data_IF_149250867203
#
_entry.id   IF_149250867203
#
_cell.length_a   1.000
_cell.length_b   1.000
_cell.length_c   1.000
_cell.angle_alpha   90.00
_cell.angle_beta   90.00
_cell.angle_gamma   90.00
#
_symmetry.space_group_name_H-M   'P 1'
#
loop_
_entity.id
_entity.type
_entity.pdbx_description
1 polymer ?
#
# COMPACT_ATOMS: atom_id res chain seq x y z
N UNK A 1 -8.86 10.92 3.08
CA UNK A 1 -9.83 10.25 2.18
C UNK A 1 -9.50 10.00 1.19
N UNK A 2 -9.38 11.88 0.24
CA UNK A 2 -9.01 11.75 -1.12
C UNK A 2 -7.58 10.92 -1.34
N UNK A 3 -6.65 11.15 -1.01
CA UNK A 3 -5.29 10.33 -1.22
C UNK A 3 -5.23 9.18 -1.21
N UNK A 4 -6.16 8.82 -0.37
CA UNK A 4 -6.45 7.06 -0.37
C UNK A 4 -7.19 6.15 -1.58
N UNK A 5 -8.32 7.43 -2.26
CA UNK A 5 -9.14 6.48 -2.93
C UNK A 5 -8.04 6.97 -4.20
N UNK A 6 -7.62 8.01 -4.58
CA UNK A 6 -6.69 8.62 -5.64
C UNK A 6 -5.02 7.11 -5.68
N UNK A 7 -4.74 6.82 -4.63
CA UNK A 7 -4.06 5.50 -4.46
C UNK A 7 -4.01 4.89 -5.08
N UNK A 8 -5.50 3.54 -4.26
CA UNK A 8 -6.36 2.85 -4.92
C UNK A 8 -6.54 2.66 -6.32
N UNK A 9 -7.02 3.53 -6.88
CA UNK A 9 -7.64 3.94 -8.15
C UNK A 9 -6.18 3.81 -9.02
N UNK A 10 -4.97 4.25 -8.90
CA UNK A 10 -3.57 4.29 -9.76
C UNK A 10 -3.05 3.12 -9.50
N UNK A 11 -2.97 2.28 -8.09
CA UNK A 11 -2.66 1.17 -8.01
C UNK A 11 -3.55 -0.08 -8.93
N UNK A 12 -4.40 -0.30 -8.78
CA UNK A 12 -5.59 -0.56 -9.68
C UNK A 12 -5.33 -0.58 -11.41
N UNK A 13 -4.68 0.61 -11.56
CA UNK A 13 -4.09 0.88 -13.23
C UNK A 13 -3.56 -0.18 -12.98
N UNK A 14 -2.00 0.20 -12.34
CA UNK A 14 -1.08 -0.43 -12.58
C UNK A 14 -0.96 -2.12 -12.50
N UNK A 15 -1.96 -2.60 -11.56
CA UNK A 15 -1.95 -3.84 -11.45
C UNK A 15 -2.91 -4.77 -12.96
N UNK A 16 -3.93 -3.97 -13.28
CA UNK A 16 -4.01 -4.35 -14.67
C UNK A 16 -3.66 -4.30 -15.71
N UNK A 17 -2.72 -3.58 -15.84
CA UNK A 17 -1.31 -3.39 -17.11
C UNK A 17 -0.63 -4.52 -16.41
N UNK A 18 0.17 -4.80 -15.48
CA UNK A 18 1.18 -5.50 -15.24
C UNK A 18 0.52 -7.12 -15.30
N UNK A 19 -1.20 -6.99 -15.09
CA UNK A 19 -1.88 -8.71 -15.19
C UNK A 19 -1.74 -9.16 -16.78
N UNK A 20 -2.32 -7.98 -17.60
CA UNK A 20 -2.27 -8.11 -19.10
C UNK A 20 -1.08 -8.12 -19.83
N UNK A 21 -0.16 -7.60 -19.12
CA UNK A 21 1.70 -7.54 -20.10
C UNK A 21 1.92 -9.66 -19.27
N UNK A 22 1.85 -9.81 -17.90
CA UNK A 22 1.75 -11.19 -17.85
C UNK A 22 1.31 -11.93 -18.44
N UNK A 23 -0.16 -12.12 -18.75
CA UNK A 23 -0.31 -12.89 -19.35
C UNK A 23 0.16 -12.59 -21.03
N UNK A 24 0.30 -11.92 -21.57
CA UNK A 24 1.13 -11.65 -22.89
C UNK A 24 2.26 -12.02 -23.40
N UNK A 25 3.30 -11.80 -22.09
CA UNK A 25 4.47 -12.72 -22.06
C UNK A 25 4.35 -14.52 -21.34
N UNK A 26 3.26 -14.63 -20.97
CA UNK A 26 2.87 -16.25 -20.68
C UNK A 26 2.80 -16.74 -21.99
N UNK A 27 1.92 -16.15 -23.01
CA UNK A 27 1.68 -16.53 -24.19
C UNK A 27 2.57 -16.16 -25.59
N UNK A 28 3.77 -15.70 -25.10
CA UNK A 28 4.56 -15.61 -25.96
C UNK A 28 5.23 -17.04 -26.71
N UNK A 29 6.00 -17.08 -27.45
CA UNK A 29 6.90 -18.12 -27.87
C UNK A 29 8.00 -17.74 -27.03
N UNK A 30 9.31 -18.38 -27.03
CA UNK A 30 10.54 -18.85 -26.04
C UNK A 30 11.00 -18.54 -27.83
N UNK A 31 11.95 -17.25 -27.29
CA UNK A 31 13.38 -16.66 -28.85
C UNK A 31 13.82 -17.97 -28.83
N UNK A 32 14.15 -17.85 -30.23
CA UNK A 32 14.82 -19.47 -30.51
C UNK A 32 16.11 -19.32 -30.74
N UNK A 33 16.76 -19.71 -29.87
CA UNK A 33 18.43 -20.00 -29.50
C UNK A 33 19.46 -19.50 -30.43
N UNK A 34 18.84 -20.36 -31.70
CA UNK A 34 19.52 -20.22 -33.30
C UNK A 34 19.69 -19.21 -33.86
N UNK A 35 18.69 -18.59 -33.80
CA UNK A 35 18.65 -17.07 -34.62
C UNK A 35 18.71 -15.80 -33.71
N UNK A 36 18.93 -15.78 -32.21
CA UNK A 36 19.51 -14.65 -31.67
C UNK A 36 20.06 -13.39 -31.69
N UNK A 37 20.75 -14.01 -33.50
CA UNK A 37 21.54 -12.84 -33.58
C UNK A 37 21.01 -11.89 -34.42
N UNK A 38 19.53 -12.14 -35.11
CA UNK A 38 19.20 -11.97 -36.40
C UNK A 38 17.46 -10.91 -36.29
N UNK A 39 17.04 -12.37 -35.18
CA UNK A 39 16.03 -11.34 -34.72
C UNK A 39 15.41 -10.61 -33.24
N UNK A 40 14.98 -9.39 -33.00
CA UNK A 40 14.83 -9.22 -31.96
C UNK A 40 14.43 -9.64 -30.80
N UNK A 41 14.59 -10.06 -29.74
CA UNK A 41 14.81 -10.80 -28.77
C UNK A 41 13.63 -10.27 -27.85
N UNK A 42 12.30 -10.37 -28.44
CA UNK A 42 10.62 -9.72 -27.78
C UNK A 42 10.33 -10.58 -26.41
N UNK A 43 10.44 -11.48 -26.25
CA UNK A 43 10.20 -12.19 -24.93
C UNK A 43 11.04 -11.65 -23.84
N UNK A 44 12.41 -11.78 -24.17
CA UNK A 44 13.73 -11.19 -23.33
C UNK A 44 13.34 -9.63 -22.70
N UNK A 45 12.77 -8.78 -23.75
CA UNK A 45 12.85 -7.69 -23.45
C UNK A 45 11.42 -7.87 -23.15
N UNK A 46 10.22 -8.07 -22.98
CA UNK A 46 9.32 -8.28 -22.57
C UNK A 46 9.30 -8.90 -21.22
N UNK A 47 10.40 -9.30 -20.73
CA UNK A 47 10.39 -10.29 -19.65
C UNK A 47 10.96 -8.87 -18.76
N UNK A 48 12.25 -7.93 -19.63
CA UNK A 48 13.13 -7.11 -18.55
C UNK A 48 11.36 -5.81 -18.43
N UNK A 49 10.52 -5.71 -18.95
CA UNK A 49 9.67 -4.68 -18.70
C UNK A 49 8.58 -5.06 -17.60
N UNK A 50 8.41 -6.34 -18.16
CA UNK A 50 7.64 -7.03 -16.81
C UNK A 50 8.34 -6.56 -15.73
N UNK A 51 9.62 -6.93 -15.25
CA UNK A 51 10.58 -6.45 -13.85
C UNK A 51 10.23 -5.33 -13.84
N UNK A 52 10.75 -4.21 -14.58
CA UNK A 52 10.24 -2.79 -14.69
C UNK A 52 9.26 -2.17 -14.14
N UNK A 53 7.96 -3.08 -14.15
CA UNK A 53 6.94 -3.11 -14.29
C UNK A 53 6.36 -3.17 -12.78
N UNK A 54 7.16 -4.42 -12.36
CA UNK A 54 7.00 -4.71 -10.49
C UNK A 54 7.46 -3.93 -9.71
N UNK A 55 8.59 -3.39 -10.02
CA UNK A 55 9.45 -2.59 -9.07
C UNK A 55 8.78 -1.07 -9.22
N UNK A 56 8.12 -0.38 -10.29
CA UNK A 56 7.48 0.99 -10.18
C UNK A 56 6.42 0.58 -9.32
N UNK A 57 5.62 -0.36 -9.26
CA UNK A 57 4.04 -0.96 -8.27
C UNK A 57 4.93 -0.99 -6.73
N UNK A 58 6.32 -1.71 -6.52
CA UNK A 58 6.52 -2.15 -5.27
C UNK A 58 6.73 -0.66 -4.75
N UNK A 59 7.67 0.40 -5.74
CA UNK A 59 8.07 1.79 -4.87
C UNK A 59 7.08 2.54 -5.00
N UNK A 60 6.08 2.34 -5.83
CA UNK A 60 4.76 3.43 -5.70
C UNK A 60 3.85 2.94 -4.02
N UNK A 61 3.65 1.53 -4.32
CA UNK A 61 3.33 1.01 -2.98
C UNK A 61 4.21 1.53 -1.47
N UNK A 62 4.99 1.15 -1.36
CA UNK A 62 6.43 1.79 -0.64
C UNK A 62 6.07 3.64 -0.36
N UNK A 63 6.45 3.99 -1.39
CA UNK A 63 5.84 5.56 -0.78
C UNK A 63 4.73 5.67 -0.54
N UNK A 64 3.84 5.63 -0.54
CA UNK A 64 2.33 5.88 0.02
C UNK A 64 2.99 5.21 1.46
N UNK A 65 3.08 3.97 1.53
CA UNK A 65 2.85 3.25 2.72
C UNK A 65 3.98 4.11 4.01
N UNK A 66 4.81 4.86 3.69
CA UNK A 66 5.69 5.65 4.32
C UNK A 66 5.39 7.12 4.69
N UNK A 67 4.32 7.50 3.56
CA UNK A 67 3.46 8.70 3.68
C UNK A 67 2.66 8.87 4.78
N UNK A 68 1.76 7.61 5.00
CA UNK A 68 0.74 7.19 5.78
C UNK A 68 1.39 6.83 7.23
N UNK A 69 2.85 6.54 7.51
CA UNK A 69 3.29 6.07 8.44
C UNK A 69 3.83 7.41 9.17
N UNK A 70 4.02 8.38 8.13
CA UNK A 70 4.39 9.81 9.08
C UNK A 70 2.87 10.32 9.33
N UNK A 71 2.07 10.38 8.53
CA UNK A 71 0.56 10.62 9.32
C UNK A 71 0.30 10.23 10.14
N UNK A 72 0.11 8.82 10.52
CA UNK A 72 -0.19 7.93 11.61
C UNK A 72 1.11 7.74 12.98
N UNK A 73 2.10 8.36 12.82
CA UNK A 73 3.26 8.31 13.66
C UNK A 73 3.59 6.87 13.68
N UNK A 74 3.59 5.98 12.52
CA UNK A 74 3.82 4.59 12.57
C UNK A 74 5.35 4.92 12.52
N UNK A 75 5.63 3.37 13.54
CA UNK A 75 7.38 3.70 12.88
C UNK A 75 8.04 3.12 11.48
N UNK A 76 8.76 3.46 10.79
CA UNK A 76 9.27 3.17 9.57
C UNK A 76 10.41 2.33 10.21
N UNK A 77 10.34 1.30 8.94
CA UNK A 77 11.96 0.66 9.21
C UNK A 77 12.89 1.01 8.82
N UNK A 78 14.17 1.52 9.91
CA UNK A 78 15.28 1.26 9.46
C UNK A 78 16.40 0.61 9.18
N UNK A 79 16.48 -0.86 9.15
CA UNK A 79 17.30 -1.69 9.20
C UNK A 79 17.33 -1.60 7.64
N UNK A 80 18.32 -2.27 7.30
CA UNK A 80 18.68 -2.47 5.58
C UNK A 80 17.76 -3.37 4.91
N UNK A 81 17.92 -4.76 5.88
CA UNK A 81 17.15 -5.71 5.46
C UNK A 81 15.57 -5.78 5.19
N UNK A 82 15.01 -4.31 5.51
CA UNK A 82 13.59 -3.61 5.43
C UNK A 82 13.26 -3.08 3.64
N UNK A 83 15.00 -2.69 3.08
CA UNK A 83 14.70 -1.93 1.77
C UNK A 83 15.24 -2.99 1.02
N UNK A 84 14.73 -3.00 -0.31
CA UNK A 84 15.52 -3.64 -1.72
C UNK A 84 16.10 -2.55 -2.43
N UNK A 85 16.85 -2.50 -2.81
CA UNK A 85 17.17 -1.44 -4.24
C UNK A 85 16.89 -2.02 -5.93
N UNK A 86 16.54 -1.23 -6.00
CA UNK A 86 16.25 -1.22 -7.23
C UNK A 86 17.21 -1.36 -8.71
N UNK A 87 16.93 -2.22 -9.30
CA UNK A 87 18.16 -2.84 -10.61
C UNK A 87 18.88 -2.09 -10.98
N UNK A 88 17.67 -0.94 -11.41
CA UNK A 88 18.04 -0.09 -12.60
C UNK A 88 18.11 1.59 -12.24
N UNK A 89 17.40 1.52 -10.11
CA UNK A 89 17.85 2.86 -9.66
C UNK A 89 18.37 3.16 -8.56
N UNK A 90 19.06 3.50 -8.03
CA UNK A 90 19.43 3.74 -6.69
C UNK A 90 18.60 3.92 -5.76
N UNK A 91 17.21 3.76 -6.42
CA UNK A 91 16.09 4.06 -5.00
C UNK A 91 15.41 2.75 -4.27
N UNK A 92 15.12 2.77 -3.36
CA UNK A 92 14.69 1.83 -2.71
C UNK A 92 13.38 1.48 -2.36
N UNK A 93 12.75 0.37 -2.09
CA UNK A 93 11.21 0.49 -1.64
C UNK A 93 11.43 -1.18 -0.85
N UNK A 94 10.10 -0.96 -0.33
CA UNK A 94 10.15 -1.88 1.15
C UNK A 94 9.89 -3.38 0.53
N UNK A 95 10.69 -4.04 1.64
CA UNK A 95 10.74 -5.23 0.72
C UNK A 95 9.30 -5.92 1.18
N UNK A 96 8.62 -7.05 0.73
CA UNK A 96 6.98 -7.43 0.96
C UNK A 96 6.77 -7.65 2.48
N UNK A 97 7.87 -8.01 3.09
CA UNK A 97 7.57 -8.69 4.37
C UNK A 97 7.41 -7.43 5.25
N UNK A 98 8.52 -6.41 5.21
CA UNK A 98 8.40 -4.88 5.53
C UNK A 98 7.14 -4.16 5.83
N UNK A 99 6.74 -3.72 4.18
CA UNK A 99 5.52 -3.18 3.47
C UNK A 99 4.26 -4.00 4.66
N UNK A 100 4.17 -5.32 4.84
CA UNK A 100 3.37 -5.95 5.56
C UNK A 100 2.89 -6.06 7.09
N UNK A 101 4.27 -5.83 7.66
CA UNK A 101 4.57 -5.22 9.20
C UNK A 101 3.95 -3.41 9.35
N UNK A 102 4.32 -2.47 8.06
CA UNK A 102 4.48 -1.07 8.03
C UNK A 102 2.86 -0.66 8.05
N UNK A 103 1.94 -1.67 7.36
CA UNK A 103 0.27 -1.87 7.34
C UNK A 103 -0.22 -2.19 8.54
N UNK A 104 0.64 -3.48 9.07
CA UNK A 104 -0.06 -3.72 10.44
C UNK A 104 -0.12 -2.82 11.46
N UNK A 105 1.57 -1.94 11.15
CA UNK A 105 1.98 -0.61 12.32
C UNK A 105 0.85 0.47 12.40
N UNK A 106 0.52 0.65 11.03
CA UNK A 106 -0.49 1.72 10.54
C UNK A 106 -1.88 1.40 11.05
N UNK A 107 -2.11 0.36 10.54
CA UNK A 107 -3.71 0.08 11.36
C UNK A 107 -4.09 0.04 12.60
N UNK A 108 -2.67 -0.29 13.51
CA UNK A 108 -2.66 -0.21 14.81
C UNK A 108 -2.76 0.71 15.54
N UNK A 109 -2.28 2.10 14.47
CA UNK A 109 -1.92 3.54 14.87
C UNK A 109 -3.58 4.22 14.95
N UNK A 110 -3.97 3.98 13.71
CA UNK A 110 -5.42 4.22 13.27
C UNK A 110 -6.45 3.95 14.17
N UNK A 111 -6.30 2.11 14.44
CA UNK A 111 -7.48 2.09 15.91
C UNK A 111 -6.78 2.77 17.11
N UNK A 112 -5.88 2.66 17.65
CA UNK A 112 -5.86 3.75 19.08
C UNK A 112 -6.51 4.81 18.78
N UNK A 113 -6.02 5.36 18.00
CA UNK A 113 -6.68 6.94 17.41
C UNK A 113 -8.09 6.53 17.40
N UNK A 114 -8.84 5.99 16.68
CA UNK A 114 -10.14 5.65 16.75
C UNK A 114 -11.26 5.30 17.92
N UNK A 115 -10.17 4.88 18.70
CA UNK A 115 -10.66 3.82 20.02
C UNK A 115 -10.51 5.05 21.39
N UNK A 116 -9.78 6.06 21.06
CA UNK A 116 -9.36 7.37 21.85
C UNK A 116 -10.41 8.18 21.41
N UNK A 117 -11.11 8.45 20.53
CA UNK A 117 -12.50 8.97 19.79
C UNK A 117 -13.88 8.87 20.38
N UNK A 118 -13.87 7.49 20.21
CA UNK A 118 -14.95 6.85 20.26
C UNK A 118 -15.02 6.73 21.86
N UNK A 119 -14.25 6.83 22.98
CA UNK A 119 -14.41 6.31 24.22
C UNK A 119 -15.13 8.39 24.60
N UNK A 120 -14.52 8.97 24.15
CA UNK A 120 -14.91 10.30 24.81
C UNK A 120 -16.22 10.83 23.87
N UNK A 121 -16.59 10.29 22.88
CA UNK A 121 -17.77 10.42 22.66
C UNK A 121 -18.90 9.69 23.43
N UNK A 122 -18.42 8.24 23.29
CA UNK A 122 -19.48 7.71 24.63
C UNK A 122 -19.74 8.39 25.83
N UNK A 123 -18.45 9.12 26.57
CA UNK A 123 -18.63 9.88 27.85
C UNK A 123 -19.67 10.83 27.94
N UNK A 124 -19.54 11.76 26.76
CA UNK A 124 -20.28 12.84 25.85
C UNK A 124 -21.57 12.65 25.84
N UNK A 125 -22.31 11.16 25.64
CA UNK A 125 -23.38 10.94 25.29
C UNK A 125 -23.75 9.73 26.95
N UNK A 126 -23.17 9.65 27.59
CA UNK A 126 -23.72 9.19 28.68
C UNK A 126 -23.63 10.60 30.07
N UNK A 127 -22.69 11.44 29.80
CA UNK A 127 -23.36 12.43 30.85
C UNK A 127 -24.71 13.17 30.11
N UNK A 128 -24.57 13.43 28.92
CA UNK A 128 -25.99 13.64 28.55
C UNK A 128 -26.97 13.34 28.56
N UNK A 129 -27.13 11.45 28.61
CA UNK A 129 -28.14 10.84 29.26
C UNK A 129 -28.37 11.29 30.37
N UNK A 130 -27.60 11.29 31.45
CA UNK A 130 -27.56 11.38 32.51
C UNK A 130 -28.10 12.59 33.08
N UNK A 131 -27.74 13.68 32.73
CA UNK A 131 -28.50 14.82 32.73
C UNK A 131 -30.32 15.13 32.16
N UNK A 132 -30.62 14.38 31.01
CA UNK A 132 -31.91 14.41 30.92
C UNK A 132 -32.49 13.56 31.71
N UNK A 133 -32.11 12.14 32.26
CA UNK A 133 -32.54 11.37 33.14
C UNK A 133 -32.97 12.69 34.58
N UNK A 134 -31.97 12.47 35.04
CA UNK A 134 -32.58 13.79 36.28
C UNK A 134 -33.33 14.35 35.70
N UNK A 135 -32.92 15.42 34.74
CA UNK A 135 -34.13 16.37 34.46
C UNK A 135 -35.64 15.70 34.65
N UNK A 136 -35.39 14.73 33.74
CA UNK A 136 -37.17 14.21 33.71
C UNK A 136 -37.34 13.21 35.33
N UNK A 137 -36.86 13.38 35.76
CA UNK A 137 -37.03 12.66 37.77
C UNK A 137 -37.60 13.89 38.27
N UNK A 138 -36.93 15.23 38.21
CA UNK A 138 -37.26 16.18 38.86
C UNK A 138 -38.57 16.71 38.13
N UNK A 139 -39.15 16.50 36.98
CA UNK A 139 -40.26 17.23 36.58
C UNK A 139 -41.66 16.35 36.51
N UNK A 140 -41.15 15.29 37.20
CA UNK A 140 -42.47 14.23 38.27
C UNK A 140 -43.16 14.91 39.33
#
# INVERSE_FOLDING_TARGET
MFDELRYRWALRKYLKQHKVMNQTFAEMPDDDPEKMSEEPRYKWTMGRELNYQEFMIDRFRSKYLVEQAYRYHAPIPQDEDSWEQGRLTDERYLTASAAQKLRADIRAEQKADWDYWASRVTLALALIGSIFGVLAFLKK
#
